data_IF_579731055196
#
_entry.id   IF_579731055196
#
_cell.length_a   1.000
_cell.length_b   1.000
_cell.length_c   1.000
_cell.angle_alpha   90.00
_cell.angle_beta   90.00
_cell.angle_gamma   90.00
#
_symmetry.space_group_name_H-M   'P 1'
#
loop_
_entity.id
_entity.type
_entity.pdbx_description
1 polymer ?
#
# COMPACT_ATOMS: atom_id res chain seq x y z
N UNK A 1 15.43 -1.46 10.88
CA UNK A 1 15.24 -1.01 9.68
C UNK A 1 13.86 -1.99 9.48
N UNK A 2 13.05 -0.90 9.78
CA UNK A 2 12.02 -1.49 9.35
C UNK A 2 11.34 -0.90 7.20
N UNK A 3 12.02 -2.23 7.01
CA UNK A 3 11.78 -2.82 5.58
C UNK A 3 10.68 -2.37 4.99
N UNK A 4 10.03 -1.57 4.72
CA UNK A 4 8.53 -1.57 4.09
C UNK A 4 7.89 -2.60 3.08
N UNK A 5 7.32 -3.38 4.07
CA UNK A 5 7.13 -4.60 2.79
C UNK A 5 6.19 -4.55 2.46
N UNK A 6 5.26 -3.57 2.18
CA UNK A 6 4.00 -3.52 1.34
C UNK A 6 5.12 -3.07 0.20
N UNK A 7 5.88 -1.81 0.29
CA UNK A 7 5.51 -1.24 -1.23
C UNK A 7 7.06 -2.49 -1.90
N UNK A 8 8.34 -3.26 -1.28
CA UNK A 8 9.00 -4.16 -1.81
C UNK A 8 7.87 -5.21 -2.25
N UNK A 9 6.47 -5.12 -2.17
CA UNK A 9 6.08 -6.94 -2.30
C UNK A 9 5.70 -6.55 -3.59
N UNK A 10 6.11 -7.70 -4.48
CA UNK A 10 5.67 -7.95 -5.98
C UNK A 10 3.87 -7.71 -6.28
N UNK A 11 3.64 -7.51 -7.46
CA UNK A 11 1.58 -7.65 -7.85
C UNK A 11 1.28 -8.82 -7.48
N UNK A 12 1.92 -10.22 -7.31
CA UNK A 12 1.12 -11.34 -7.31
C UNK A 12 1.06 -11.38 -5.47
N UNK A 13 1.95 -11.08 -4.80
CA UNK A 13 2.20 -10.63 -3.31
C UNK A 13 0.86 -9.79 -2.83
N UNK A 14 0.93 -8.59 -3.63
CA UNK A 14 0.11 -7.63 -3.05
C UNK A 14 -1.68 -7.84 -3.34
N UNK A 15 -1.51 -8.54 -4.63
CA UNK A 15 -2.84 -9.26 -5.09
C UNK A 15 -3.07 -10.16 -3.69
N UNK A 16 -2.36 -11.10 -3.34
CA UNK A 16 -2.87 -12.35 -2.21
C UNK A 16 -3.34 -11.66 -0.84
N UNK A 17 -2.03 -10.44 -0.85
CA UNK A 17 -2.06 -9.64 0.50
C UNK A 17 -1.10 -10.26 1.87
N UNK A 18 -0.29 -11.10 1.55
CA UNK A 18 0.64 -11.78 1.96
C UNK A 18 1.93 -12.38 1.49
N UNK A 19 3.09 -11.71 1.91
CA UNK A 19 4.40 -12.50 1.16
C UNK A 19 4.59 -14.34 1.79
N UNK A 20 5.28 -14.62 1.31
CA UNK A 20 6.34 -15.47 1.81
C UNK A 20 7.56 -15.38 2.51
N UNK A 21 8.08 -15.92 3.54
CA UNK A 21 9.39 -15.45 3.80
C UNK A 21 9.84 -17.05 4.81
N UNK A 22 10.67 -17.60 3.81
CA UNK A 22 10.99 -18.68 4.26
C UNK A 22 9.72 -19.92 4.77
N UNK A 23 9.98 -20.16 6.00
CA UNK A 23 8.81 -21.10 6.89
C UNK A 23 7.86 -20.12 7.51
N UNK A 24 7.65 -18.41 7.16
CA UNK A 24 7.21 -17.83 7.39
C UNK A 24 5.95 -17.26 6.16
N UNK A 25 4.47 -17.08 6.95
CA UNK A 25 3.93 -16.35 5.52
C UNK A 25 3.16 -15.27 6.59
N UNK A 26 3.33 -13.91 5.98
CA UNK A 26 3.31 -12.34 6.69
C UNK A 26 2.34 -11.44 6.03
N UNK A 27 1.20 -11.14 7.06
CA UNK A 27 0.24 -10.55 6.09
C UNK A 27 1.01 -9.12 6.06
N UNK A 28 0.57 -8.32 4.87
CA UNK A 28 1.16 -7.06 4.38
C UNK A 28 0.49 -6.21 5.09
N UNK A 29 -1.26 -5.96 5.46
CA UNK A 29 -1.41 -5.25 6.18
C UNK A 29 -0.95 -4.94 7.60
N UNK A 30 -1.14 -6.10 8.58
CA UNK A 30 -1.01 -5.84 9.60
C UNK A 30 0.24 -6.76 10.49
N UNK A 31 0.97 -7.84 9.46
CA UNK A 31 2.06 -8.09 9.92
C UNK A 31 2.45 -9.26 10.69
N UNK A 32 0.67 -10.06 11.13
CA UNK A 32 0.51 -10.89 11.64
C UNK A 32 1.50 -12.33 10.51
N UNK A 33 1.67 -13.34 11.32
CA UNK A 33 2.99 -14.28 10.86
C UNK A 33 1.84 -15.80 10.69
N UNK A 34 2.09 -16.56 9.87
CA UNK A 34 1.74 -17.70 9.76
C UNK A 34 2.84 -18.63 9.89
N UNK A 35 3.23 -19.98 10.42
CA UNK A 35 4.06 -20.65 10.36
C UNK A 35 4.03 -21.98 9.33
N UNK A 36 4.45 -22.15 8.10
CA UNK A 36 4.23 -23.23 7.67
C UNK A 36 4.40 -24.52 8.36
N UNK A 37 3.69 -25.85 7.99
CA UNK A 37 3.58 -26.43 8.53
C UNK A 37 2.85 -26.68 9.54
N UNK A 38 2.29 -25.82 10.27
CA UNK A 38 1.48 -25.70 11.53
C UNK A 38 -0.26 -25.47 11.16
N UNK A 39 -1.09 -26.56 11.45
CA UNK A 39 -2.40 -26.69 10.87
C UNK A 39 -2.65 -25.67 11.89
N UNK A 40 -3.87 -24.71 11.21
CA UNK A 40 -4.64 -23.99 11.74
C UNK A 40 -6.32 -24.19 11.87
N UNK A 41 -6.98 -24.39 13.08
CA UNK A 41 -8.42 -24.28 13.33
C UNK A 41 -9.00 -23.24 13.66
N UNK A 42 -9.82 -23.32 11.98
CA UNK A 42 -10.88 -21.99 12.10
C UNK A 42 -12.47 -22.11 12.31
N UNK A 43 -13.41 -22.12 12.70
CA UNK A 43 -14.61 -22.50 12.78
C UNK A 43 -14.36 -24.16 12.47
N UNK A 44 -13.82 -24.97 12.93
CA UNK A 44 -14.34 -26.22 12.87
C UNK A 44 -13.65 -26.69 11.72
N UNK A 45 -12.87 -26.51 10.49
CA UNK A 45 -12.02 -26.22 9.97
C UNK A 45 -10.30 -26.12 9.72
N UNK A 46 -9.69 -27.13 9.18
CA UNK A 46 -7.96 -27.24 9.76
C UNK A 46 -7.70 -26.56 8.17
N UNK A 47 -7.05 -25.91 8.20
CA UNK A 47 -6.08 -25.13 7.31
C UNK A 47 -5.05 -25.11 7.24
N UNK A 48 -4.17 -25.06 5.82
CA UNK A 48 -2.81 -24.68 6.20
C UNK A 48 -2.52 -22.79 5.99
N UNK A 49 -1.34 -22.75 6.78
CA UNK A 49 -0.60 -21.34 6.69
C UNK A 49 -1.01 -19.65 5.59
N UNK A 50 -1.48 -20.35 4.42
CA UNK A 50 -1.55 -20.11 3.14
C UNK A 50 -2.92 -19.65 3.18
N UNK A 51 -3.75 -20.88 3.22
CA UNK A 51 -5.18 -20.45 3.57
C UNK A 51 -5.98 -19.58 5.09
N UNK A 52 -5.09 -19.85 5.99
CA UNK A 52 -5.41 -19.47 7.28
C UNK A 52 -4.71 -17.75 7.58
N UNK A 53 -3.54 -17.33 6.48
CA UNK A 53 -3.41 -15.82 5.92
C UNK A 53 -4.70 -15.21 5.40
N UNK A 54 -5.14 -15.94 4.32
CA UNK A 54 -6.16 -15.67 3.72
C UNK A 54 -7.32 -15.19 3.74
N UNK A 55 -7.67 -16.21 4.84
CA UNK A 55 -8.48 -16.47 5.68
C UNK A 55 -8.56 -14.40 6.89
N UNK A 56 -7.62 -14.58 7.40
CA UNK A 56 -7.27 -13.66 7.87
C UNK A 56 -7.44 -12.11 7.54
N UNK A 57 -6.83 -12.16 6.74
CA UNK A 57 -6.82 -11.18 5.80
C UNK A 57 -8.51 -10.75 5.31
N UNK A 58 -9.27 -11.52 4.84
CA UNK A 58 -11.05 -11.66 4.67
C UNK A 58 -11.71 -11.42 5.76
N UNK A 59 -11.23 -11.44 6.82
CA UNK A 59 -11.64 -11.23 8.20
C UNK A 59 -11.51 -10.69 9.22
N UNK A 60 -10.24 -9.86 9.12
CA UNK A 60 -9.26 -8.50 9.66
C UNK A 60 -9.67 -7.54 8.83
N UNK A 61 -9.51 -7.62 7.51
CA UNK A 61 -9.04 -6.58 6.43
C UNK A 61 -10.19 -6.78 5.54
N UNK A 62 -11.35 -7.48 5.46
CA UNK A 62 -12.09 -7.26 4.40
C UNK A 62 -12.20 -7.71 3.14
N UNK A 63 -11.07 -7.11 2.80
CA UNK A 63 -10.65 -7.83 1.16
C UNK A 63 -9.39 -7.45 1.01
N UNK A 64 -7.97 -7.55 -0.14
CA UNK A 64 -7.19 -6.90 0.01
C UNK A 64 -7.80 -5.61 -1.53
N UNK A 65 -8.78 -5.77 -2.32
CA UNK A 65 -9.58 -4.95 -3.06
C UNK A 65 -9.88 -3.65 -2.13
N UNK A 66 -10.88 -3.81 -1.07
CA UNK A 66 -11.28 -3.04 0.17
C UNK A 66 -10.36 -2.34 0.66
N UNK A 67 -9.08 -3.18 1.20
CA UNK A 67 -7.83 -2.67 2.20
C UNK A 67 -7.48 -1.17 1.10
N UNK A 68 -6.71 -2.08 -0.62
CA UNK A 68 -6.52 -0.76 -1.09
C UNK A 68 -7.44 0.51 -1.39
N UNK A 69 -8.76 0.24 -2.28
CA UNK A 69 -9.51 1.36 -1.98
C UNK A 69 -9.63 1.98 -1.07
N UNK A 70 -9.72 1.86 0.06
CA UNK A 70 -9.54 2.64 1.24
C UNK A 70 -8.25 3.43 1.96
N UNK A 71 -7.13 2.82 1.01
CA UNK A 71 -6.26 3.77 1.65
C UNK A 71 -6.12 5.00 0.83
N UNK A 72 -5.09 6.07 1.51
CA UNK A 72 -5.00 7.37 1.11
C UNK A 72 -4.54 7.42 -0.25
N UNK A 73 -5.79 8.16 -0.77
CA UNK A 73 -5.91 8.76 -2.37
C UNK A 73 -4.34 9.09 -2.87
N UNK A 74 -3.70 9.75 -2.31
CA UNK A 74 -2.15 9.79 -2.84
C UNK A 74 -0.99 8.58 -2.98
N UNK A 75 -2.22 7.41 -2.49
CA UNK A 75 -1.16 6.25 -3.04
C UNK A 75 -1.68 5.40 -3.66
N UNK A 76 -3.24 5.37 -4.19
CA UNK A 76 -3.45 4.88 -5.06
C UNK A 76 -3.58 5.26 -6.20
N UNK A 77 -4.00 7.05 -6.37
CA UNK A 77 -3.86 8.19 -7.20
C UNK A 77 -5.44 8.07 -7.72
N UNK A 78 -6.43 7.17 -7.05
CA UNK A 78 -7.95 7.24 -8.07
C UNK A 78 -8.39 8.51 -6.97
N UNK A 79 -9.28 9.24 -7.12
CA UNK A 79 -10.58 10.09 -6.35
C UNK A 79 -11.48 9.26 -5.77
N UNK A 80 -12.23 10.31 -4.87
CA UNK A 80 -12.94 9.46 -3.74
C UNK A 80 -14.27 8.94 -5.06
N UNK A 81 -14.61 9.10 -5.99
CA UNK A 81 -15.71 8.95 -7.21
C UNK A 81 -15.13 7.90 -7.64
N UNK A 82 -13.98 7.84 -8.07
CA UNK A 82 -13.65 6.51 -8.29
C UNK A 82 -13.05 5.14 -7.55
N UNK A 83 -13.27 5.58 -6.44
CA UNK A 83 -13.54 5.16 -5.47
C UNK A 83 -15.09 4.21 -5.29
N UNK A 84 -15.51 4.84 -5.12
CA UNK A 84 -17.32 4.87 -4.81
C UNK A 84 -17.51 4.03 -6.36
N UNK A 85 -17.12 4.34 -7.18
CA UNK A 85 -17.44 3.22 -8.52
C UNK A 85 -16.96 1.86 -8.94
N UNK A 86 -15.62 1.62 -8.08
CA UNK A 86 -14.83 0.88 -8.43
C UNK A 86 -15.88 -0.32 -7.08
N UNK A 87 -16.04 0.65 -5.96
CA UNK A 87 -16.41 -0.54 -4.56
C UNK A 87 -18.12 -0.94 -5.30
N UNK A 88 -19.23 0.14 -5.58
CA UNK A 88 -20.33 -0.53 -6.22
C UNK A 88 -19.76 -1.59 -7.51
N UNK A 89 -19.17 -1.17 -8.16
CA UNK A 89 -18.50 -2.45 -9.02
C UNK A 89 -18.41 -3.66 -8.70
N UNK A 90 -17.76 -3.80 -7.47
CA UNK A 90 -16.64 -4.88 -6.94
C UNK A 90 -18.38 -5.60 -6.18
N UNK A 91 -19.36 -4.86 -5.89
CA UNK A 91 -20.47 -5.79 -5.40
C UNK A 91 -21.41 -5.74 -6.06
N UNK A 92 -21.14 -5.81 -7.50
CA UNK A 92 -21.95 -6.21 -8.47
C UNK A 92 -22.90 -5.53 -9.45
N UNK A 93 -23.29 -3.97 -8.69
CA UNK A 93 -24.44 -3.08 -9.50
C UNK A 93 -23.94 -2.94 -10.65
N UNK A 94 -25.29 -2.44 -11.40
CA UNK A 94 -25.46 -2.20 -12.54
C UNK A 94 -25.26 -0.82 -13.01
N UNK A 95 -24.63 -0.72 -13.85
CA UNK A 95 -24.62 0.83 -14.28
C UNK A 95 -25.30 1.92 -13.99
N UNK A 96 -26.56 1.37 -14.19
CA UNK A 96 -27.93 2.08 -14.42
C UNK A 96 -28.02 2.79 -12.35
N UNK A 97 -28.28 1.32 -12.37
CA UNK A 97 -28.30 1.71 -10.47
C UNK A 97 -26.90 2.77 -9.99
N UNK A 98 -25.69 2.36 -10.64
CA UNK A 98 -25.07 3.31 -9.93
C UNK A 98 -25.04 4.40 -10.62
N UNK A 99 -25.22 4.58 -10.94
CA UNK A 99 -25.93 6.08 -12.11
C UNK A 99 -27.16 6.91 -11.23
N UNK A 100 -27.58 6.13 -10.30
CA UNK A 100 -28.80 6.69 -9.99
C UNK A 100 -28.38 7.01 -8.44
N UNK A 101 -27.59 6.01 -7.66
CA UNK A 101 -27.11 6.57 -6.73
C UNK A 101 -25.99 7.22 -6.18
N UNK A 102 -25.20 7.60 -7.49
CA UNK A 102 -24.25 8.82 -7.64
C UNK A 102 -24.91 9.98 -7.95
N UNK A 103 -26.21 9.92 -8.63
CA UNK A 103 -26.70 10.97 -9.13
C UNK A 103 -26.60 11.76 -10.42
N UNK A 104 -25.69 10.99 -11.12
CA UNK A 104 -24.97 11.04 -12.71
C UNK A 104 -25.47 10.29 -13.98
N UNK A 105 -25.19 10.82 -14.99
CA UNK A 105 -25.86 10.37 -16.04
C UNK A 105 -25.42 8.48 -16.40
N UNK A 106 -25.84 7.72 -16.85
CA UNK A 106 -25.16 6.70 -17.35
C UNK A 106 -23.80 6.72 -18.48
N UNK A 107 -24.08 7.96 -19.01
CA UNK A 107 -23.02 8.33 -19.74
C UNK A 107 -21.34 8.31 -19.18
N UNK A 108 -21.88 9.03 -17.86
CA UNK A 108 -20.42 9.60 -16.97
C UNK A 108 -20.45 8.68 -16.29
N UNK A 109 -20.58 7.36 -15.58
CA UNK A 109 -20.27 5.74 -15.36
C UNK A 109 -19.34 5.53 -16.31
N UNK A 110 -19.82 5.57 -17.85
CA UNK A 110 -19.10 4.29 -19.02
C UNK A 110 -17.95 5.25 -19.32
N UNK A 111 -17.65 6.50 -18.35
CA UNK A 111 -16.91 7.17 -19.35
C UNK A 111 -15.66 6.97 -17.83
N UNK A 112 -16.37 6.94 -16.55
CA UNK A 112 -15.42 6.43 -15.57
C UNK A 112 -14.26 5.20 -15.39
N UNK A 113 -15.51 4.38 -16.39
CA UNK A 113 -15.22 2.64 -16.17
C UNK A 113 -14.22 2.84 -17.33
N UNK A 114 -14.04 4.10 -18.85
CA UNK A 114 -13.36 3.85 -19.49
C UNK A 114 -11.45 4.34 -18.83
N UNK A 115 -12.30 5.61 -18.18
CA UNK A 115 -10.48 6.25 -17.74
C UNK A 115 -10.19 5.10 -16.77
N UNK A 116 -10.75 4.46 -16.03
CA UNK A 116 -10.06 3.82 -15.04
C UNK A 116 -9.36 2.65 -15.76
N UNK A 117 -9.80 1.91 -16.89
CA UNK A 117 -9.33 0.98 -18.05
C UNK A 117 -8.11 1.61 -18.51
N UNK A 118 -8.18 2.59 -18.60
CA UNK A 118 -7.26 3.40 -19.16
C UNK A 118 -5.83 3.96 -18.59
N UNK A 119 -6.55 4.11 -17.34
CA UNK A 119 -5.15 3.92 -15.89
C UNK A 119 -4.86 2.62 -15.84
N UNK A 120 -5.69 1.33 -15.90
CA UNK A 120 -4.89 0.14 -15.49
C UNK A 120 -3.75 -0.05 -16.44
N UNK A 121 -4.11 0.17 -17.84
CA UNK A 121 -3.05 -0.09 -18.64
C UNK A 121 -1.73 0.64 -18.48
N UNK A 122 -2.59 2.24 -18.11
CA UNK A 122 -1.22 3.07 -18.03
C UNK A 122 0.00 2.43 -16.90
N UNK A 123 -0.50 1.89 -15.76
CA UNK A 123 0.15 1.76 -14.82
C UNK A 123 0.65 0.30 -15.12
N UNK A 124 0.12 -0.52 -15.82
CA UNK A 124 0.99 -1.57 -16.27
C UNK A 124 2.41 -1.19 -16.79
N UNK A 125 2.57 -0.76 -17.98
CA UNK A 125 3.16 0.34 -18.27
C UNK A 125 4.64 1.06 -18.11
N UNK A 126 4.12 2.11 -16.92
CA UNK A 126 4.46 2.61 -16.29
C UNK A 126 5.39 1.29 -15.06
N UNK A 127 4.86 0.46 -14.69
CA UNK A 127 5.58 -0.58 -13.81
C UNK A 127 6.49 -0.91 -14.23
N UNK A 128 6.27 -1.50 -15.90
CA UNK A 128 7.30 -2.45 -16.72
C UNK A 128 8.00 -1.21 -16.81
N UNK A 129 8.15 -0.09 -17.21
CA UNK A 129 9.02 0.83 -17.43
C UNK A 129 10.21 1.15 -16.31
N UNK A 130 9.71 1.24 -14.65
CA UNK A 130 10.54 0.98 -13.80
C UNK A 130 11.28 -0.16 -13.65
N UNK A 131 11.03 -0.95 -13.88
CA UNK A 131 11.14 -2.12 -13.75
C UNK A 131 12.96 -2.24 -14.73
N UNK A 132 12.12 -1.96 -15.98
CA UNK A 132 13.41 -1.98 -16.76
C UNK A 132 14.65 -1.25 -16.77
N UNK A 133 13.87 0.03 -15.70
CA UNK A 133 15.18 1.11 -15.69
C UNK A 133 16.17 0.53 -14.31
N UNK A 134 15.24 -0.24 -13.17
CA UNK A 134 16.14 -0.72 -12.61
C UNK A 134 17.26 -1.66 -13.05
N UNK A 135 16.62 -2.70 -13.64
CA UNK A 135 17.51 -3.88 -14.25
C UNK A 135 18.56 -2.95 -15.17
N UNK A 136 18.18 -1.87 -16.33
CA UNK A 136 19.27 -1.47 -16.77
C UNK A 136 20.53 -0.50 -15.84
N UNK A 137 19.97 0.16 -14.82
CA UNK A 137 21.27 0.74 -14.09
C UNK A 137 21.42 0.06 -12.80
N UNK A 138 21.29 -1.21 -12.47
CA UNK A 138 21.42 -1.93 -11.72
C UNK A 138 20.84 -1.41 -9.73
N UNK A 139 19.88 -0.75 -9.96
CA UNK A 139 19.85 0.51 -9.29
C UNK A 139 18.06 0.71 -9.25
N UNK A 140 17.37 0.87 -8.36
CA UNK A 140 16.03 1.55 -7.68
C UNK A 140 16.53 3.18 -8.01
N UNK A 141 15.18 3.35 -8.28
CA UNK A 141 15.09 4.94 -8.61
C UNK A 141 15.02 5.45 -7.05
N UNK A 142 14.97 5.16 -6.31
CA UNK A 142 14.62 5.43 -4.95
C UNK A 142 16.12 5.28 -4.60
N UNK A 143 17.32 4.96 -5.20
CA UNK A 143 18.73 4.46 -4.66
C UNK A 143 19.51 6.08 -5.14
N UNK A 144 20.47 6.80 -4.14
CA UNK A 144 21.22 7.95 -4.52
C UNK A 144 22.27 7.41 -4.05
N UNK A 145 23.30 8.28 -4.60
CA UNK A 145 24.92 7.79 -4.39
C UNK A 145 25.27 6.96 -3.13
N UNK A 146 24.84 7.31 -2.29
CA UNK A 146 25.15 6.83 -0.75
C UNK A 146 23.84 6.73 -0.04
N UNK A 147 22.80 7.10 -0.26
CA UNK A 147 21.86 6.92 0.11
C UNK A 147 20.30 6.43 -0.40
N UNK A 148 19.39 6.07 0.37
CA UNK A 148 17.70 5.63 0.09
C UNK A 148 17.04 6.83 0.38
N UNK A 149 16.23 7.30 -0.39
CA UNK A 149 14.44 8.18 -0.05
C UNK A 149 14.13 6.82 0.39
N UNK A 150 13.17 7.71 1.91
CA UNK A 150 12.37 6.85 2.47
C UNK A 150 11.11 6.56 2.00
N UNK A 151 10.60 5.30 2.29
CA UNK A 151 9.33 4.86 1.53
C UNK A 151 8.42 5.61 2.85
N UNK A 152 7.28 6.23 2.34
CA UNK A 152 5.86 6.61 3.00
C UNK A 152 5.12 5.22 3.94
N UNK A 153 4.95 5.31 5.22
CA UNK A 153 4.60 4.02 5.88
C UNK A 153 2.82 4.36 5.52
N UNK A 154 2.73 2.68 5.09
CA UNK A 154 1.52 2.76 4.47
C UNK A 154 -0.03 2.77 5.35
N UNK A 155 0.46 2.95 6.51
CA UNK A 155 -0.61 3.86 7.48
C UNK A 155 -0.55 5.30 7.44
N UNK A 156 0.17 5.94 6.62
CA UNK A 156 0.53 7.43 6.87
C UNK A 156 -0.78 8.05 6.45
N UNK A 157 -1.67 9.11 7.32
CA UNK A 157 -2.80 9.61 7.01
C UNK A 157 -2.27 11.19 6.10
N UNK A 158 -1.03 11.74 6.09
CA UNK A 158 -0.49 12.81 5.88
C UNK A 158 0.79 11.75 4.97
N UNK A 159 0.32 12.04 3.63
CA UNK A 159 1.50 11.83 2.30
C UNK A 159 1.84 13.33 1.60
N UNK A 160 3.09 13.43 1.74
CA UNK A 160 3.65 14.62 1.17
C UNK A 160 5.20 14.39 1.36
N UNK A 161 6.23 15.83 1.21
CA UNK A 161 6.97 16.44 0.51
C UNK A 161 8.11 16.08 2.20
N UNK A 162 7.82 15.89 3.47
CA UNK A 162 8.29 15.43 4.11
C UNK A 162 8.77 14.01 4.55
N UNK A 163 8.64 12.84 3.72
CA UNK A 163 8.64 11.97 3.32
C UNK A 163 10.23 11.62 1.75
N UNK A 164 10.15 13.06 1.34
CA UNK A 164 11.52 12.96 0.34
C UNK A 164 12.70 13.23 1.28
N UNK A 165 12.83 12.67 1.98
CA UNK A 165 14.09 12.48 3.06
C UNK A 165 15.14 11.25 3.36
N UNK A 166 16.07 11.58 2.95
CA UNK A 166 16.98 10.23 2.63
C UNK A 166 17.40 9.77 4.15
N UNK A 167 17.29 8.30 4.23
CA UNK A 167 18.18 7.69 5.79
C UNK A 167 18.88 8.52 6.71
N UNK A 168 19.90 8.87 6.00
CA UNK A 168 20.90 9.49 6.58
C UNK A 168 20.64 10.98 6.96
N UNK A 169 19.89 11.89 6.01
CA UNK A 169 19.12 12.66 6.43
C UNK A 169 18.21 12.71 7.68
N UNK A 170 17.23 11.73 8.10
CA UNK A 170 16.03 11.00 9.08
C UNK A 170 17.20 10.67 10.20
N UNK A 171 18.38 10.23 10.16
CA UNK A 171 19.19 9.62 11.12
C UNK A 171 19.34 11.27 11.59
N UNK A 172 20.25 12.03 10.66
CA UNK A 172 20.55 13.44 11.58
C UNK A 172 19.48 14.18 12.20
N UNK A 173 18.21 14.14 11.76
CA UNK A 173 17.19 14.75 12.50
C UNK A 173 16.90 14.30 13.58
N UNK A 174 16.76 12.90 13.39
CA UNK A 174 16.69 12.46 14.81
C UNK A 174 17.77 12.60 15.75
N UNK A 175 18.94 12.58 15.85
CA UNK A 175 20.36 12.89 16.87
C UNK A 175 19.74 14.27 17.32
N UNK A 176 19.46 15.34 15.95
CA UNK A 176 19.57 16.39 16.37
C UNK A 176 18.15 16.95 17.60
N UNK A 177 16.85 16.57 16.85
CA UNK A 177 15.74 16.47 17.61
C UNK A 177 15.70 15.62 19.46
N UNK A 178 15.98 14.85 19.32
CA UNK A 178 15.83 13.96 20.27
C UNK A 178 17.28 13.53 21.11
N UNK A 179 17.11 12.96 22.23
CA UNK A 179 17.93 12.51 23.60
C UNK A 179 18.28 10.69 22.97
N UNK A 180 18.91 10.24 23.75
CA UNK A 180 19.48 8.82 23.72
C UNK A 180 18.65 8.01 23.84
N UNK A 181 17.74 8.57 24.77
CA UNK A 181 16.41 7.74 25.84
C UNK A 181 15.10 8.30 24.87
N UNK A 182 14.98 9.15 23.48
CA UNK A 182 14.15 9.19 22.82
C UNK A 182 12.97 10.46 22.99
N UNK A 183 13.51 11.35 24.44
CA UNK A 183 12.56 12.36 24.90
C UNK A 183 13.35 13.34 23.83
N UNK A 184 11.91 14.12 23.59
CA UNK A 184 11.98 15.30 22.34
C UNK A 184 12.92 16.69 23.36
N UNK A 185 14.24 17.30 22.74
CA UNK A 185 15.28 17.99 22.84
C UNK A 185 14.58 19.57 22.39
N UNK A 186 14.41 19.74 21.27
CA UNK A 186 13.66 20.85 20.83
C UNK A 186 12.54 20.03 19.90
N UNK A 187 11.72 21.04 19.22
CA UNK A 187 10.80 21.51 18.47
C UNK A 187 11.40 22.10 16.79
N UNK A 188 11.27 21.38 16.00
CA UNK A 188 11.97 21.69 14.90
C UNK A 188 10.75 23.41 13.88
N UNK A 189 11.41 23.82 13.67
CA UNK A 189 11.04 25.01 12.89
C UNK A 189 10.31 24.84 11.64
N UNK A 190 11.12 24.15 10.59
CA UNK A 190 10.64 23.63 9.76
C UNK A 190 9.61 22.24 9.40
N UNK A 191 8.77 22.38 8.49
CA UNK A 191 7.58 21.25 8.59
C UNK A 191 8.31 19.95 8.24
N UNK A 192 9.29 19.69 7.14
CA UNK A 192 10.33 18.43 6.88
C UNK A 192 10.75 18.00 7.77
N UNK A 193 10.92 18.05 8.76
CA UNK A 193 11.60 18.03 10.59
C UNK A 193 10.70 17.84 11.28
N UNK A 194 8.99 17.73 10.83
CA UNK A 194 8.39 17.49 12.20
C UNK A 194 8.06 16.26 12.32
N UNK A 195 8.04 15.95 13.73
CA UNK A 195 7.78 15.24 14.80
C UNK A 195 6.49 14.45 14.90
N UNK A 196 5.55 14.30 14.18
CA UNK A 196 4.65 13.81 14.26
C UNK A 196 4.42 11.96 13.53
#
# INVERSE_FOLDING_TARGET
>A
MEKNMFWDADLLELRKGYIEDGEQIRCLICEEVFEKGRIYDIESKLYDANKACAIHIKRKHGSMLNYLINMNSKFTGISEVQKEIITLMAEGVSDKEMAEKLKVAPSTIRNHRYKLREKEKQSKLFLTMMDLLSDNTNNKITKLEDTEICDVPKTASQVDDRFNITEKEKEAVRKSYFTKEGAIKSFPSKENNSIK
#
